data_IF_932319816266
#
_entry.id   IF_932319816266
#
_cell.length_a   1.000
_cell.length_b   1.000
_cell.length_c   1.000
_cell.angle_alpha   90.00
_cell.angle_beta   90.00
_cell.angle_gamma   90.00
#
_symmetry.space_group_name_H-M   'P 1'
#
loop_
_entity.id
_entity.type
_entity.pdbx_description
1 polymer ?
#
# COMPACT_ATOMS: atom_id res chain seq x y z
N UNK A 1 0.65 2.23 23.69
CA UNK A 1 2.00 1.12 22.17
C UNK A 1 2.42 2.36 21.59
N UNK A 2 3.32 3.52 21.63
CA UNK A 2 3.92 4.48 21.51
C UNK A 2 4.49 3.32 19.56
N UNK A 3 3.62 3.40 18.78
CA UNK A 3 3.73 3.06 17.06
C UNK A 3 4.82 4.12 16.84
N UNK A 4 6.01 4.15 16.71
CA UNK A 4 7.20 4.83 15.89
C UNK A 4 6.71 5.13 14.48
N UNK A 5 6.11 6.17 14.29
CA UNK A 5 5.55 6.07 12.97
C UNK A 5 6.60 6.48 11.96
N UNK A 6 6.99 5.68 11.06
CA UNK A 6 8.13 6.59 9.68
C UNK A 6 8.03 7.50 8.98
N UNK A 7 6.85 7.91 8.49
CA UNK A 7 6.39 8.65 7.23
C UNK A 7 5.57 9.26 7.40
N UNK A 8 4.85 9.60 6.38
CA UNK A 8 3.74 10.53 6.50
C UNK A 8 3.13 10.13 4.86
N UNK A 9 1.83 9.90 4.95
CA UNK A 9 1.50 9.42 3.61
C UNK A 9 0.08 10.77 2.96
N UNK A 10 -0.32 11.02 1.94
CA UNK A 10 -1.53 11.52 1.58
C UNK A 10 -2.41 10.38 1.03
N UNK A 11 -3.52 10.20 1.30
CA UNK A 11 -4.50 9.46 0.84
C UNK A 11 -5.38 10.09 -0.62
N UNK A 12 -5.56 9.81 -1.58
CA UNK A 12 -6.55 9.91 -2.58
C UNK A 12 -7.37 9.10 -3.18
N UNK A 13 -8.60 9.47 -3.13
CA UNK A 13 -8.99 8.92 -3.89
C UNK A 13 -10.20 8.91 -5.41
N UNK A 14 -10.17 7.51 -6.12
CA UNK A 14 -10.77 7.95 -7.72
C UNK A 14 -12.46 8.52 -7.09
N UNK A 15 -12.41 9.89 -7.33
CA UNK A 15 -13.89 10.53 -7.18
C UNK A 15 -14.85 10.82 -8.70
N UNK A 16 -15.58 11.47 -8.99
CA UNK A 16 -16.46 12.01 -9.99
C UNK A 16 -15.62 12.27 -11.15
N UNK A 17 -15.99 12.08 -12.45
CA UNK A 17 -15.43 12.24 -13.83
C UNK A 17 -16.24 13.61 -13.42
N UNK A 18 -14.68 14.29 -14.40
CA UNK A 18 -14.63 16.05 -14.50
C UNK A 18 -15.97 16.09 -16.00
N UNK A 19 -15.78 17.44 -16.69
CA UNK A 19 -16.88 17.12 -17.69
C UNK A 19 -16.25 16.84 -19.10
N UNK A 20 -14.97 16.63 -19.23
CA UNK A 20 -14.77 15.50 -20.00
C UNK A 20 -14.05 13.91 -19.66
N UNK A 21 -15.18 13.23 -18.98
CA UNK A 21 -14.88 12.31 -18.33
C UNK A 21 -13.77 12.02 -18.21
N UNK A 22 -13.12 12.57 -17.36
CA UNK A 22 -11.57 11.88 -16.39
C UNK A 22 -11.88 12.22 -15.34
N UNK A 23 -11.13 10.89 -14.67
CA UNK A 23 -11.15 10.71 -13.59
C UNK A 23 -11.08 11.05 -12.68
N UNK A 24 -11.34 12.34 -11.33
CA UNK A 24 -10.23 12.89 -10.93
C UNK A 24 -10.19 12.44 -9.45
N UNK A 25 -8.92 12.60 -8.69
CA UNK A 25 -8.61 12.17 -7.38
C UNK A 25 -8.82 12.79 -6.61
N UNK A 26 -9.65 12.85 -5.73
CA UNK A 26 -10.32 13.67 -4.47
C UNK A 26 -9.02 13.19 -2.91
N UNK A 27 -8.47 14.33 -2.36
CA UNK A 27 -8.03 13.97 -1.77
C UNK A 27 -8.71 13.85 -0.20
N UNK A 28 -8.33 12.81 0.35
CA UNK A 28 -9.28 11.53 1.49
C UNK A 28 -8.55 12.51 2.76
N UNK A 29 -7.38 12.35 3.22
CA UNK A 29 -6.25 12.76 4.15
C UNK A 29 -4.96 12.50 4.38
N UNK A 30 -4.04 13.57 5.01
CA UNK A 30 -2.65 13.00 5.70
C UNK A 30 -3.02 11.74 6.81
N UNK A 31 -2.11 10.90 6.49
CA UNK A 31 -1.59 9.96 7.75
C UNK A 31 -0.08 9.48 7.77
N UNK A 32 -0.26 9.09 9.58
CA UNK A 32 1.04 8.61 9.66
C UNK A 32 1.23 7.08 9.90
N UNK A 33 2.14 6.46 8.75
CA UNK A 33 2.61 5.20 8.54
C UNK A 33 3.74 4.19 8.99
N UNK A 34 3.57 3.25 9.42
CA UNK A 34 4.89 2.44 9.46
C UNK A 34 5.65 1.98 7.94
N UNK A 35 6.23 1.63 7.82
CA UNK A 35 6.73 1.29 6.50
C UNK A 35 7.50 0.07 6.55
N UNK A 36 7.03 -1.35 6.34
CA UNK A 36 7.46 -2.33 6.22
C UNK A 36 8.55 -3.02 4.98
N UNK A 37 8.20 -2.72 3.82
CA UNK A 37 8.88 -2.82 2.93
C UNK A 37 8.61 -1.48 1.92
N UNK A 38 10.13 -0.98 1.08
CA UNK A 38 9.33 0.19 0.08
C UNK A 38 10.97 -0.44 -1.21
N UNK A 39 10.25 -0.23 -2.14
CA UNK A 39 11.62 -1.26 -2.92
C UNK A 39 11.06 -0.46 -4.45
N UNK A 40 12.04 0.61 -4.41
CA UNK A 40 12.00 2.10 -5.52
C UNK A 40 12.67 1.54 -7.04
N UNK A 41 12.61 0.82 -7.17
CA UNK A 41 13.32 -0.41 -8.25
C UNK A 41 12.36 -0.18 -9.64
N UNK A 42 12.41 0.75 -10.54
CA UNK A 42 11.72 0.51 -12.13
C UNK A 42 12.40 -0.04 -12.44
N UNK A 43 13.55 -1.23 -12.15
CA UNK A 43 13.70 -2.47 -12.70
C UNK A 43 12.99 -3.50 -12.32
N UNK A 44 12.06 -4.62 -12.68
CA UNK A 44 11.44 -5.97 -12.46
C UNK A 44 12.95 -7.23 -13.02
N UNK A 45 13.63 -6.77 -11.78
CA UNK A 45 14.87 -7.56 -11.82
C UNK A 45 14.19 -9.24 -12.33
N UNK A 46 14.33 -9.22 -13.55
CA UNK A 46 14.31 -10.97 -14.24
C UNK A 46 14.87 -12.13 -13.54
N UNK A 47 15.24 -12.24 -11.99
CA UNK A 47 16.08 -13.26 -11.96
C UNK A 47 15.67 -14.16 -12.55
N UNK A 48 15.66 -15.26 -13.38
CA UNK A 48 15.87 -16.40 -13.62
C UNK A 48 16.37 -17.09 -12.16
N UNK A 49 15.81 -17.26 -11.80
CA UNK A 49 15.90 -18.48 -10.80
C UNK A 49 15.99 -19.99 -11.08
N UNK A 50 17.44 -20.30 -11.15
CA UNK A 50 17.41 -21.90 -11.58
C UNK A 50 16.24 -22.43 -10.45
N UNK A 51 15.12 -23.36 -11.34
CA UNK A 51 14.14 -23.69 -10.08
C UNK A 51 14.67 -25.06 -9.61
N UNK A 52 14.82 -24.91 -8.48
CA UNK A 52 15.68 -26.51 -7.82
C UNK A 52 15.57 -25.69 -6.44
N UNK A 53 14.20 -25.71 -5.59
CA UNK A 53 13.84 -25.53 -4.02
C UNK A 53 13.20 -25.15 -4.01
N UNK A 54 11.74 -26.13 -3.89
CA UNK A 54 10.32 -25.49 -2.99
C UNK A 54 9.35 -24.80 -3.50
N UNK A 55 8.53 -25.42 -4.56
CA UNK A 55 7.09 -24.78 -4.75
C UNK A 55 6.30 -25.39 -3.55
N UNK A 56 6.79 -24.83 -2.25
CA UNK A 56 5.93 -24.43 -1.07
C UNK A 56 5.09 -23.65 -0.82
N UNK A 57 3.89 -23.68 -1.74
CA UNK A 57 2.65 -23.04 -1.60
C UNK A 57 2.73 -21.60 -0.49
N UNK A 58 3.84 -20.83 -1.49
CA UNK A 58 3.29 -19.20 -0.60
C UNK A 58 3.05 -18.25 -2.15
N UNK A 59 1.69 -18.00 -2.36
CA UNK A 59 1.36 -16.98 -2.88
C UNK A 59 2.03 -15.64 -2.50
N UNK A 60 2.93 -15.48 -3.22
CA UNK A 60 3.79 -13.89 -2.34
C UNK A 60 3.25 -13.02 -3.80
N UNK A 61 2.29 -12.50 -3.43
CA UNK A 61 2.31 -11.15 -3.43
C UNK A 61 3.31 -10.54 -3.69
N UNK A 62 3.80 -9.86 -4.55
CA UNK A 62 4.87 -9.36 -4.85
C UNK A 62 4.59 -7.91 -4.72
N UNK A 63 4.38 -6.90 -4.03
CA UNK A 63 4.23 -5.21 -3.92
C UNK A 63 5.30 -4.80 -3.62
N UNK A 64 4.81 -3.24 -4.43
CA UNK A 64 6.15 -2.46 -4.65
C UNK A 64 6.49 -2.10 -3.24
N UNK A 65 5.52 -1.63 -2.43
CA UNK A 65 5.51 -1.19 -0.97
C UNK A 65 3.98 -1.87 0.08
N UNK A 66 4.74 -2.01 1.21
CA UNK A 66 3.75 -2.87 2.23
C UNK A 66 3.88 -2.13 3.29
N UNK A 67 2.79 -1.30 3.72
CA UNK A 67 2.32 -0.21 4.49
C UNK A 67 1.61 -0.58 5.89
N UNK A 68 1.68 -0.24 7.50
CA UNK A 68 0.93 -0.29 8.59
C UNK A 68 0.36 0.86 8.47
N UNK A 69 -0.98 1.00 8.10
CA UNK A 69 -2.13 2.36 8.34
C UNK A 69 -2.49 2.39 9.36
N UNK A 70 -2.95 3.14 10.35
CA UNK A 70 -4.35 3.13 11.08
C UNK A 70 -5.27 3.01 10.40
N UNK A 71 -6.18 2.44 11.64
CA UNK A 71 -7.81 2.15 11.06
C UNK A 71 -8.82 3.86 10.18
N UNK A 72 -8.51 4.49 11.21
CA UNK A 72 -9.08 5.43 11.21
C UNK A 72 -8.64 6.48 9.23
N UNK A 73 -7.59 5.89 9.02
CA UNK A 73 -7.41 6.12 7.60
C UNK A 73 -8.31 5.82 6.41
N UNK A 74 -9.11 4.77 6.66
CA UNK A 74 -9.99 4.27 6.09
C UNK A 74 -9.85 3.87 3.92
N UNK A 75 -8.46 3.62 4.54
CA UNK A 75 -7.62 3.15 3.13
C UNK A 75 -8.46 1.90 2.31
N UNK A 76 -9.20 2.32 0.69
CA UNK A 76 -9.72 1.38 -0.16
C UNK A 76 -8.76 0.91 -0.97
N UNK A 77 -9.10 -0.39 -1.63
CA UNK A 77 -8.93 -1.04 -2.89
C UNK A 77 -8.43 0.26 -3.73
N UNK A 78 -7.71 0.46 -4.97
CA UNK A 78 -7.48 1.62 -5.86
C UNK A 78 -7.26 2.66 -4.91
N UNK A 79 -7.32 3.23 -4.15
CA UNK A 79 -6.99 4.46 -3.65
C UNK A 79 -5.36 4.44 -4.24
N UNK A 80 -4.99 6.26 -3.79
CA UNK A 80 -4.02 6.01 -4.27
C UNK A 80 -3.19 6.70 -3.69
N UNK A 81 -2.00 6.01 -3.03
CA UNK A 81 -0.95 6.81 -2.15
C UNK A 81 -0.32 7.43 -2.86
N UNK A 82 0.47 8.96 -1.95
CA UNK A 82 1.67 9.61 -1.71
C UNK A 82 2.59 9.53 -0.48
N UNK A 83 3.44 8.53 -0.94
CA UNK A 83 4.83 8.32 -0.46
C UNK A 83 6.10 9.37 -0.89
N UNK A 84 6.55 10.18 -0.25
CA UNK A 84 7.98 10.70 -0.68
C UNK A 84 7.91 11.36 -2.29
N UNK A 85 6.74 12.07 -2.58
CA UNK A 85 6.72 12.21 -3.89
C UNK A 85 6.16 11.13 -5.04
N UNK A 86 6.14 9.64 -4.83
CA UNK A 86 5.90 8.74 -5.26
C UNK A 86 4.28 8.26 -5.49
N UNK A 87 3.58 7.76 -6.24
CA UNK A 87 2.36 7.58 -6.79
C UNK A 87 2.27 6.07 -6.20
N UNK A 88 1.62 5.52 -5.48
CA UNK A 88 1.04 3.77 -5.39
C UNK A 88 -0.24 3.84 -5.36
N UNK A 89 -0.08 2.93 -5.74
CA UNK A 89 -2.19 2.51 -6.59
C UNK A 89 -1.99 1.27 -4.98
N UNK A 90 -2.92 1.19 -4.19
CA UNK A 90 -3.63 0.25 -3.58
C UNK A 90 -3.69 -0.89 -3.89
N UNK A 91 -3.17 -2.07 -3.98
CA UNK A 91 -3.68 -3.40 -4.48
C UNK A 91 -3.82 -4.87 -3.74
N UNK A 92 -4.10 -4.23 -2.11
CA UNK A 92 -4.51 -4.98 -1.14
C UNK A 92 -4.64 -4.24 0.09
N UNK A 93 -5.65 -4.72 1.16
CA UNK A 93 -5.32 -4.00 2.21
C UNK A 93 -6.36 -5.40 3.32
N UNK A 94 -5.62 -5.35 4.55
CA UNK A 94 -5.40 -6.57 5.27
C UNK A 94 -5.86 -5.83 6.65
N UNK A 95 -6.86 -6.62 7.40
CA UNK A 95 -6.85 -6.10 9.02
C UNK A 95 -5.50 -6.87 9.78
N UNK A 96 -5.13 -6.19 10.29
CA UNK A 96 -3.93 -6.61 11.29
C UNK A 96 -4.55 -6.51 12.95
N UNK A 97 -4.71 -7.69 13.50
CA UNK A 97 -5.14 -7.90 14.60
C UNK A 97 -3.93 -7.59 15.74
N UNK A 98 -4.15 -7.00 16.89
CA UNK A 98 -3.42 -6.68 17.64
C UNK A 98 -3.49 -8.07 18.98
N UNK A 99 -2.49 -8.59 20.05
CA UNK A 99 -2.53 -9.25 20.56
C UNK A 99 -4.11 -10.04 21.70
N UNK A 100 -4.61 -8.55 22.02
CA UNK A 100 -6.43 -8.65 22.31
C UNK A 100 -7.99 -8.86 21.21
N UNK A 101 -7.03 -9.32 19.97
CA UNK A 101 -7.94 -9.62 18.99
C UNK A 101 -8.96 -7.91 18.33
N UNK A 102 -8.29 -7.27 18.88
CA UNK A 102 -8.93 -5.94 18.06
C UNK A 102 -8.24 -5.33 17.22
N UNK A 103 -8.70 -5.18 16.26
CA UNK A 103 -8.13 -4.64 14.87
C UNK A 103 -7.43 -3.44 15.39
N UNK A 104 -5.99 -3.04 15.01
CA UNK A 104 -5.42 -1.80 15.25
C UNK A 104 -4.70 -1.35 14.13
N UNK A 105 -4.65 -2.09 13.31
CA UNK A 105 -4.24 -1.21 11.86
C UNK A 105 -4.57 -1.75 10.32
N UNK A 106 -4.05 -1.38 9.73
CA UNK A 106 -4.34 -1.99 7.82
C UNK A 106 -3.02 -2.33 7.29
N UNK A 107 -2.65 -3.42 7.31
CA UNK A 107 -1.58 -3.66 6.25
C UNK A 107 -1.92 -3.49 4.81
N UNK A 108 -1.02 -2.64 4.06
CA UNK A 108 -1.70 -2.09 2.78
C UNK A 108 -0.57 -2.57 1.70
N UNK A 109 -1.15 -3.36 0.84
CA UNK A 109 -0.07 -4.00 -0.31
C UNK A 109 -0.33 -2.86 -1.16
N UNK A 110 0.64 -1.86 -1.65
CA UNK A 110 0.30 -1.07 -3.47
C UNK A 110 1.37 -1.01 -3.88
N UNK A 111 1.51 -0.77 -5.11
CA UNK A 111 2.30 -0.98 -6.36
C UNK A 111 2.59 0.32 -7.31
N UNK A 112 3.44 0.50 -7.45
CA UNK A 112 4.34 1.55 -7.85
C UNK A 112 3.11 2.61 -9.61
N UNK A 113 2.50 3.36 -9.35
CA UNK A 113 1.69 4.01 -10.03
C UNK A 113 2.14 5.11 -11.91
N UNK A 114 2.42 4.48 -12.46
CA UNK A 114 2.87 5.25 -13.18
C UNK A 114 2.05 5.73 -14.02
#
# INVERSE_FOLDING_TARGET
>A
MNISWQAEIAIYRLGSKNVYGEAQLQFVRKTNVGVVKFEQSNEKSSVRADSSGSRGKANLELFDAVLVIPLEAAVQLDDVLILEGQKLKVSSVHRRWGLRGRPGHLEVGANIWV
#
